data_IF_401838723788
#
_entry.id   IF_401838723788
#
_cell.length_a   1.000
_cell.length_b   1.000
_cell.length_c   1.000
_cell.angle_alpha   90.00
_cell.angle_beta   90.00
_cell.angle_gamma   90.00
#
_symmetry.space_group_name_H-M   'P 1'
#
loop_
_entity.id
_entity.type
_entity.pdbx_description
1 polymer ?
#
# COMPACT_ATOMS: atom_id res chain seq x y z
N UNK A 1 -22.10 26.93 -62.81
CA UNK A 1 -20.65 27.46 -63.04
C UNK A 1 -19.70 26.49 -62.82
N UNK A 2 -18.55 26.16 -64.36
CA UNK A 2 -17.70 25.64 -63.92
C UNK A 2 -17.24 24.81 -62.76
N UNK A 3 -17.26 23.64 -63.67
CA UNK A 3 -16.97 21.64 -63.41
C UNK A 3 -15.42 21.68 -63.25
N UNK A 4 -14.55 20.98 -62.14
CA UNK A 4 -13.41 20.45 -63.36
C UNK A 4 -13.02 19.27 -62.12
N UNK A 5 -13.64 18.19 -63.08
CA UNK A 5 -12.48 16.66 -62.63
C UNK A 5 -11.65 16.64 -63.30
N UNK A 6 -10.59 15.85 -63.07
CA UNK A 6 -10.18 14.87 -63.66
C UNK A 6 -8.36 14.65 -62.55
N UNK A 7 -7.92 14.10 -62.68
CA UNK A 7 -7.65 12.49 -63.58
C UNK A 7 -7.17 11.86 -62.68
N UNK A 8 -7.02 9.93 -62.36
CA UNK A 8 -6.41 9.23 -61.61
C UNK A 8 -4.94 8.91 -62.86
N UNK A 9 -3.58 8.89 -62.26
CA UNK A 9 -2.89 8.24 -63.29
C UNK A 9 -1.77 6.88 -62.21
N UNK A 10 -2.48 6.08 -62.69
CA UNK A 10 -1.71 4.86 -62.10
C UNK A 10 -0.17 4.89 -62.47
N UNK A 11 1.24 4.65 -61.84
CA UNK A 11 2.15 4.23 -62.59
C UNK A 11 2.69 2.99 -61.69
N UNK A 12 3.25 1.85 -62.26
CA UNK A 12 3.72 1.01 -61.66
C UNK A 12 4.94 0.50 -61.16
N UNK A 13 5.13 -0.39 -60.64
CA UNK A 13 6.75 -1.26 -60.22
C UNK A 13 7.90 -0.74 -60.81
N UNK A 14 8.94 -0.73 -59.24
CA UNK A 14 10.38 -1.22 -59.27
C UNK A 14 10.63 -2.20 -58.54
N UNK A 15 10.96 -3.13 -58.43
CA UNK A 15 11.62 -4.18 -57.42
C UNK A 15 12.85 -3.68 -57.24
N UNK A 16 13.47 -3.46 -55.86
CA UNK A 16 14.94 -3.27 -55.72
C UNK A 16 15.20 -4.21 -54.38
N UNK A 17 15.57 -4.74 -54.22
CA UNK A 17 15.63 -5.88 -53.23
C UNK A 17 17.41 -4.95 -53.12
N UNK A 18 17.66 -4.34 -51.59
CA UNK A 18 18.85 -4.06 -51.50
C UNK A 18 19.32 -4.26 -49.79
N UNK A 19 20.21 -5.07 -49.98
CA UNK A 19 20.24 -5.09 -48.33
C UNK A 19 21.20 -4.11 -48.00
N UNK A 20 21.19 -3.62 -46.67
CA UNK A 20 21.75 -2.61 -45.91
C UNK A 20 20.93 -2.92 -44.42
N UNK A 21 21.49 -3.44 -43.64
CA UNK A 21 21.44 -3.34 -42.14
C UNK A 21 21.55 -1.89 -41.84
N UNK A 22 19.95 -1.87 -41.53
CA UNK A 22 19.77 -0.21 -40.65
C UNK A 22 18.27 -0.53 -40.22
N UNK A 23 18.22 -1.56 -38.47
CA UNK A 23 17.43 -1.67 -37.53
C UNK A 23 16.60 -0.18 -37.71
N UNK A 24 15.11 0.06 -37.92
CA UNK A 24 14.48 0.95 -37.70
C UNK A 24 13.80 1.34 -36.44
N UNK A 25 14.32 2.48 -36.21
CA UNK A 25 14.20 3.28 -34.71
C UNK A 25 12.65 3.24 -34.58
N UNK A 26 12.44 2.57 -33.38
CA UNK A 26 10.84 2.66 -32.96
C UNK A 26 10.89 3.62 -31.70
N UNK A 27 9.82 4.26 -31.78
CA UNK A 27 9.48 5.46 -30.63
C UNK A 27 9.92 4.70 -29.12
N UNK A 28 10.28 5.65 -28.32
CA UNK A 28 10.51 5.57 -27.23
C UNK A 28 9.16 4.93 -26.51
N UNK A 29 9.52 3.90 -25.49
CA UNK A 29 7.66 2.99 -25.11
C UNK A 29 8.58 3.74 -23.98
N UNK A 30 7.35 4.26 -22.79
CA UNK A 30 7.51 5.12 -21.55
C UNK A 30 8.67 3.92 -20.69
N UNK A 31 9.81 4.13 -20.20
CA UNK A 31 10.39 2.99 -19.27
C UNK A 31 9.36 2.68 -18.25
N UNK A 32 9.05 1.67 -18.00
CA UNK A 32 8.21 0.71 -17.00
C UNK A 32 9.06 1.11 -15.47
N UNK A 33 8.66 1.32 -14.35
CA UNK A 33 8.70 2.20 -13.42
C UNK A 33 10.08 1.25 -12.56
N UNK A 34 10.93 1.73 -12.22
CA UNK A 34 12.22 1.00 -11.52
C UNK A 34 12.22 0.62 -10.60
N UNK A 35 11.17 -0.54 -10.16
CA UNK A 35 11.14 -1.53 -8.86
C UNK A 35 12.46 -1.51 -8.65
N UNK A 36 12.54 -1.05 -7.34
CA UNK A 36 13.99 -1.04 -6.59
C UNK A 36 13.71 -2.54 -5.82
N UNK A 37 14.73 -3.14 -6.23
CA UNK A 37 14.92 -4.97 -6.30
C UNK A 37 15.08 -5.24 -4.85
N UNK A 38 15.27 -4.21 -4.04
CA UNK A 38 15.52 -4.18 -2.65
C UNK A 38 13.96 -3.92 -1.79
N UNK A 39 12.94 -3.33 -2.52
CA UNK A 39 11.70 -3.24 -1.62
C UNK A 39 10.65 -3.46 -2.28
N UNK A 40 9.26 -3.64 -1.32
CA UNK A 40 8.33 -4.02 -2.06
C UNK A 40 7.37 -3.09 -1.20
N UNK A 41 6.55 -2.47 -1.74
CA UNK A 41 5.35 -1.80 -1.45
C UNK A 41 3.88 -2.56 -1.56
N UNK A 42 3.57 -1.94 -0.77
CA UNK A 42 1.86 -2.46 -0.51
C UNK A 42 1.12 -1.23 -0.08
N UNK A 43 -0.15 -0.69 -0.78
CA UNK A 43 -0.77 0.38 -0.41
C UNK A 43 -2.12 -0.16 -0.34
N UNK A 44 -2.94 0.66 0.58
CA UNK A 44 -4.33 0.49 1.00
C UNK A 44 -4.98 1.58 1.59
N UNK A 45 -6.12 2.31 0.52
CA UNK A 45 -6.93 3.57 0.92
C UNK A 45 -7.92 2.74 1.43
N UNK A 46 -8.77 1.93 2.00
CA UNK A 46 -9.47 1.62 2.43
C UNK A 46 -10.96 1.02 1.75
N UNK A 47 -11.04 2.23 0.26
CA UNK A 47 -12.13 2.17 -0.23
C UNK A 47 -12.47 0.86 -0.81
N UNK A 48 -11.51 -0.32 -0.90
CA UNK A 48 -11.96 -1.46 -1.86
C UNK A 48 -12.42 -2.47 -0.38
N UNK A 49 -12.20 -1.98 1.32
CA UNK A 49 -12.79 -2.77 1.91
C UNK A 49 -13.74 -3.94 2.17
N UNK A 50 -14.47 -3.43 1.30
CA UNK A 50 -16.32 -4.09 1.21
C UNK A 50 -15.51 -5.23 0.31
N UNK A 51 -14.18 -5.72 -0.67
CA UNK A 51 -14.21 -6.16 -1.40
C UNK A 51 -13.55 -7.59 -0.97
N UNK A 52 -13.42 -7.99 0.47
CA UNK A 52 -12.79 -9.06 1.11
C UNK A 52 -11.18 -9.48 0.53
N UNK A 53 -10.86 -8.47 0.56
CA UNK A 53 -9.41 -8.97 -0.27
C UNK A 53 -8.52 -9.91 0.86
N UNK A 54 -8.08 -10.73 0.55
CA UNK A 54 -7.73 -12.17 1.07
C UNK A 54 -6.65 -11.60 2.51
N UNK A 55 -5.09 -10.84 1.85
CA UNK A 55 -4.70 -10.53 2.62
C UNK A 55 -4.79 -9.01 4.02
N UNK A 56 -6.01 -9.00 4.08
CA UNK A 56 -6.96 -7.88 4.59
C UNK A 56 -7.90 -8.30 5.54
N UNK A 57 -8.31 -8.00 6.68
CA UNK A 57 -8.83 -8.52 7.93
C UNK A 57 -9.46 -7.25 8.51
N UNK A 58 -10.44 -7.51 8.88
CA UNK A 58 -11.19 -6.73 10.42
C UNK A 58 -11.69 -5.13 9.38
N UNK A 59 -12.65 -6.01 8.18
CA UNK A 59 -13.58 -4.99 7.48
C UNK A 59 -13.99 -4.64 8.26
N UNK A 60 -15.47 -4.86 9.63
CA UNK A 60 -16.01 -4.22 9.90
C UNK A 60 -15.60 -2.75 10.58
N UNK A 61 -14.38 -2.59 10.89
CA UNK A 61 -13.88 -1.40 11.24
C UNK A 61 -13.98 -0.17 10.66
N UNK A 62 -14.00 -0.84 9.10
CA UNK A 62 -13.66 0.08 8.01
C UNK A 62 -14.94 0.76 7.66
N UNK A 63 -15.17 2.13 8.09
CA UNK A 63 -16.50 3.44 8.31
C UNK A 63 -16.44 4.01 7.40
N UNK A 64 -17.75 4.85 6.67
CA UNK A 64 -17.83 5.42 5.31
C UNK A 64 -17.65 7.14 6.65
N UNK A 65 -17.05 7.84 6.18
CA UNK A 65 -16.80 9.14 7.68
C UNK A 65 -17.59 10.43 6.69
N UNK A 66 -18.71 10.55 7.92
CA UNK A 66 -19.56 11.36 7.45
C UNK A 66 -19.46 13.04 8.08
N UNK A 67 -18.80 12.76 9.42
CA UNK A 67 -18.95 14.11 10.68
C UNK A 67 -17.11 14.55 10.05
N UNK A 68 -16.41 13.83 10.30
CA UNK A 68 -15.16 14.03 10.06
C UNK A 68 -14.74 13.42 8.68
N UNK A 69 -13.94 14.64 8.14
CA UNK A 69 -13.62 13.88 6.59
C UNK A 69 -12.53 13.00 6.85
N UNK A 70 -12.43 11.34 5.80
CA UNK A 70 -11.25 10.47 5.49
C UNK A 70 -9.83 11.40 5.26
N UNK A 71 -8.99 10.86 5.72
CA UNK A 71 -8.10 11.19 4.87
C UNK A 71 -7.43 11.41 3.44
N UNK A 72 -8.10 10.36 2.78
CA UNK A 72 -8.49 10.11 1.33
C UNK A 72 -9.75 9.85 1.01
N UNK A 73 -10.21 9.72 -0.09
CA UNK A 73 -11.37 8.91 -0.50
C UNK A 73 -12.62 9.30 0.62
N UNK A 74 -13.30 8.37 1.09
CA UNK A 74 -14.50 8.53 1.75
C UNK A 74 -14.85 7.29 3.38
N UNK A 75 -13.85 6.34 3.24
CA UNK A 75 -13.88 5.20 4.08
C UNK A 75 -12.29 5.71 5.50
N UNK A 76 -12.60 5.21 6.59
CA UNK A 76 -11.39 5.12 7.39
C UNK A 76 -11.47 3.66 8.13
N UNK A 77 -10.80 3.65 9.13
CA UNK A 77 -10.65 2.03 9.82
C UNK A 77 -10.58 3.33 10.92
N UNK A 78 -12.27 3.20 11.55
CA UNK A 78 -12.53 3.40 13.18
C UNK A 78 -12.33 2.61 14.12
N UNK A 79 -11.61 2.65 14.99
CA UNK A 79 -11.40 1.78 16.63
C UNK A 79 -11.56 2.52 17.51
N UNK A 80 -12.15 1.28 18.81
CA UNK A 80 -12.27 2.46 20.08
C UNK A 80 -12.14 0.95 21.17
N UNK A 81 -12.86 1.35 22.23
CA UNK A 81 -12.25 0.15 23.43
C UNK A 81 -13.53 -1.00 23.29
N UNK A 82 -14.54 -0.91 21.94
CA UNK A 82 -15.02 -2.13 21.72
C UNK A 82 -13.96 -3.34 20.32
N UNK A 83 -14.10 -2.32 19.50
CA UNK A 83 -13.21 -2.77 18.34
C UNK A 83 -11.43 -2.39 18.24
N UNK A 84 -10.84 -2.71 19.37
CA UNK A 84 -9.46 -2.09 19.49
C UNK A 84 -9.16 -2.51 18.60
N UNK A 85 -8.49 -3.42 17.17
CA UNK A 85 -7.67 -3.40 16.61
C UNK A 85 -8.35 -2.94 15.26
N UNK A 86 -7.41 -2.39 13.87
CA UNK A 86 -7.77 -1.77 12.99
C UNK A 86 -7.80 -2.81 11.56
N UNK A 87 -8.39 -2.44 10.71
CA UNK A 87 -8.46 -2.81 9.35
C UNK A 87 -6.87 -3.29 9.06
N UNK A 88 -6.60 -4.28 9.03
CA UNK A 88 -5.12 -4.95 9.49
C UNK A 88 -4.69 -5.45 7.73
N UNK A 89 -3.59 -5.80 8.05
CA UNK A 89 -2.72 -6.21 6.73
C UNK A 89 -2.19 -7.54 7.78
N UNK A 90 -2.19 -9.03 7.23
CA UNK A 90 -2.01 -10.55 7.39
C UNK A 90 -1.79 -11.44 6.19
N UNK A 91 -0.46 -11.72 6.79
CA UNK A 91 -0.01 -12.95 5.29
C UNK A 91 1.77 -13.24 5.94
N UNK A 92 1.67 -14.71 5.39
CA UNK A 92 2.98 -15.54 5.46
C UNK A 92 3.69 -14.47 4.64
N UNK A 93 4.89 -14.48 5.08
CA UNK A 93 6.06 -14.26 4.37
C UNK A 93 6.14 -14.73 3.37
N UNK A 94 5.93 -16.09 3.04
CA UNK A 94 6.58 -16.99 1.64
C UNK A 94 5.23 -16.16 0.63
N UNK A 95 4.37 -15.74 1.01
CA UNK A 95 3.20 -15.18 -0.33
C UNK A 95 3.36 -13.71 -0.25
N UNK A 96 4.41 -13.09 0.43
CA UNK A 96 4.35 -11.40 0.69
C UNK A 96 5.90 -11.46 -0.92
N UNK A 97 7.12 -12.11 -0.50
CA UNK A 97 7.97 -12.38 -1.55
C UNK A 97 9.09 -13.80 -1.20
N UNK A 98 9.57 -13.93 -2.07
CA UNK A 98 10.50 -15.03 -1.85
C UNK A 98 11.78 -14.91 -0.58
N UNK A 99 12.06 -13.59 -0.39
CA UNK A 99 12.99 -13.21 0.16
C UNK A 99 12.81 -12.94 1.59
N UNK A 100 13.08 -12.58 2.86
CA UNK A 100 12.72 -12.59 3.69
C UNK A 100 13.16 -11.30 4.12
N UNK A 101 12.07 -10.05 4.70
CA UNK A 101 12.47 -8.80 5.20
C UNK A 101 13.53 -8.53 6.08
N UNK A 102 14.27 -7.13 6.02
CA UNK A 102 15.13 -6.98 7.32
C UNK A 102 14.47 -5.77 8.08
N UNK A 103 13.29 -4.99 7.83
CA UNK A 103 12.71 -4.05 7.99
C UNK A 103 11.39 -3.73 7.16
N UNK A 104 10.70 -3.57 7.94
CA UNK A 104 9.07 -3.38 7.47
C UNK A 104 8.93 -1.79 7.88
N UNK A 105 8.56 -1.12 7.05
CA UNK A 105 8.39 0.58 7.45
C UNK A 105 6.46 0.69 6.83
N UNK A 106 5.85 1.04 7.85
CA UNK A 106 4.62 1.29 7.89
C UNK A 106 4.51 3.00 7.85
N UNK A 107 3.41 3.53 7.04
CA UNK A 107 3.34 4.84 6.61
C UNK A 107 1.99 5.01 6.80
N UNK A 108 0.99 5.78 7.02
CA UNK A 108 -0.49 6.56 7.19
C UNK A 108 -0.64 7.93 7.96
N UNK A 109 -1.62 7.16 7.93
CA UNK A 109 -2.67 8.69 8.70
C UNK A 109 -3.67 8.26 9.71
N UNK A 110 -3.46 9.04 10.83
CA UNK A 110 -4.16 8.73 12.09
C UNK A 110 -4.89 10.45 12.33
N UNK A 111 -6.12 10.43 13.12
CA UNK A 111 -6.83 11.02 13.80
C UNK A 111 -7.80 10.37 15.31
N UNK A 112 -6.72 11.55 15.97
CA UNK A 112 -7.09 11.14 17.47
C UNK A 112 -8.17 12.19 17.97
N UNK A 113 -9.55 11.87 18.24
CA UNK A 113 -10.16 13.39 18.84
C UNK A 113 -9.56 13.60 20.74
N UNK A 114 -9.37 12.49 21.11
CA UNK A 114 -8.67 12.94 22.80
C UNK A 114 -7.03 12.33 22.07
N UNK A 115 -6.41 12.98 23.44
CA UNK A 115 -5.25 12.10 23.63
C UNK A 115 -5.11 10.94 24.52
N UNK A 116 -4.11 10.19 23.34
CA UNK A 116 -4.33 8.68 23.68
C UNK A 116 -2.41 8.20 23.71
N UNK A 117 -2.06 7.60 24.85
CA UNK A 117 -0.83 7.45 24.82
C UNK A 117 -0.19 6.38 25.10
N UNK A 118 -1.25 5.40 24.67
CA UNK A 118 -1.83 3.95 24.07
C UNK A 118 -1.72 3.37 22.71
N UNK A 119 -2.46 4.11 22.03
CA UNK A 119 -2.60 4.56 20.46
C UNK A 119 -1.21 3.84 19.85
N UNK A 120 -0.90 3.17 18.63
CA UNK A 120 -0.15 2.60 17.91
C UNK A 120 -0.29 2.24 16.80
N UNK A 121 0.64 2.01 16.24
CA UNK A 121 1.27 0.58 14.76
C UNK A 121 1.99 -0.64 15.82
N UNK A 122 1.28 -2.02 15.17
CA UNK A 122 1.85 -2.95 15.81
C UNK A 122 2.01 -3.81 14.44
N UNK A 123 3.39 -4.21 15.04
CA UNK A 123 3.62 -5.42 13.88
C UNK A 123 4.34 -6.57 14.81
N UNK A 124 3.45 -7.61 14.32
CA UNK A 124 3.33 -9.17 14.50
C UNK A 124 3.74 -10.39 14.05
N UNK A 125 4.70 -11.10 14.68
CA UNK A 125 4.90 -11.92 13.94
C UNK A 125 4.98 -12.96 14.45
N UNK A 126 4.22 -14.11 14.35
CA UNK A 126 3.75 -15.44 14.52
C UNK A 126 3.73 -16.88 13.70
N UNK A 127 4.39 -18.08 14.62
CA UNK A 127 4.47 -19.01 13.87
C UNK A 127 3.37 -19.99 14.85
N UNK A 128 2.37 -20.26 14.04
CA UNK A 128 1.10 -21.28 14.33
C UNK A 128 0.44 -20.47 15.68
N UNK A 129 -0.17 -19.28 15.46
CA UNK A 129 -0.16 -18.46 16.01
C UNK A 129 0.43 -18.02 17.53
N UNK A 130 1.68 -18.12 17.56
CA UNK A 130 2.60 -18.12 19.09
C UNK A 130 3.09 -16.98 18.62
N UNK A 131 3.34 -15.78 18.63
CA UNK A 131 3.83 -14.45 18.93
C UNK A 131 5.13 -15.05 18.59
N UNK A 132 6.03 -14.71 17.98
CA UNK A 132 7.62 -14.58 18.26
C UNK A 132 8.02 -13.34 18.17
N UNK A 133 7.58 -12.05 17.21
CA UNK A 133 8.18 -11.17 17.70
C UNK A 133 6.46 -9.70 17.90
N UNK A 134 6.64 -8.79 18.64
CA UNK A 134 5.76 -8.03 18.96
C UNK A 134 6.44 -6.79 19.39
N UNK A 135 6.25 -6.27 18.67
CA UNK A 135 6.96 -4.65 18.37
C UNK A 135 5.58 -3.09 17.86
N UNK A 136 5.69 -2.12 18.75
CA UNK A 136 4.53 -1.62 18.38
C UNK A 136 5.19 0.24 18.70
N UNK A 137 4.67 0.91 17.78
CA UNK A 137 4.95 2.34 17.18
C UNK A 137 3.74 3.20 18.42
N UNK A 138 4.29 4.22 19.02
CA UNK A 138 3.47 4.54 19.90
C UNK A 138 3.03 6.20 19.13
N UNK A 139 1.95 6.63 18.78
CA UNK A 139 1.48 7.85 18.38
C UNK A 139 1.82 9.07 19.43
N UNK A 140 1.89 8.26 20.71
CA UNK A 140 2.25 9.87 21.46
C UNK A 140 3.70 10.02 21.30
N UNK A 141 3.88 9.20 20.76
CA UNK A 141 5.71 9.55 20.81
C UNK A 141 6.42 10.46 19.61
N UNK A 142 5.18 11.11 18.46
CA UNK A 142 5.59 11.74 18.04
C UNK A 142 4.67 13.63 18.07
N UNK A 143 4.71 13.34 19.14
CA UNK A 143 3.67 14.95 20.05
C UNK A 143 2.57 15.18 19.29
N UNK A 144 1.14 13.74 19.21
CA UNK A 144 0.12 14.01 18.55
C UNK A 144 -0.43 14.98 18.69
N UNK A 145 -1.09 16.13 17.48
CA UNK A 145 -2.64 16.91 17.84
C UNK A 145 -3.26 16.17 17.62
N UNK A 146 -4.45 16.33 18.64
CA UNK A 146 -6.00 16.10 18.55
C UNK A 146 -6.93 16.63 17.45
N UNK A 147 -7.93 16.41 17.20
CA UNK A 147 -8.66 16.56 16.55
C UNK A 147 -8.31 16.92 15.15
N UNK A 148 -7.26 16.48 14.15
CA UNK A 148 -6.75 16.51 12.85
C UNK A 148 -6.22 15.57 12.67
N UNK A 149 -5.99 14.90 10.84
CA UNK A 149 -4.92 13.96 10.67
C UNK A 149 -3.98 14.27 10.77
N UNK A 150 -2.79 13.28 11.20
CA UNK A 150 -1.26 13.22 11.29
C UNK A 150 -0.75 12.49 11.27
N UNK A 151 0.23 12.38 9.89
CA UNK A 151 0.97 11.25 9.38
C UNK A 151 1.84 10.66 10.72
N UNK A 152 2.43 9.41 10.05
CA UNK A 152 2.98 8.56 11.12
C UNK A 152 4.04 7.51 10.09
N UNK A 153 5.07 7.63 10.78
CA UNK A 153 6.24 6.39 10.19
C UNK A 153 6.66 5.81 10.65
N UNK A 154 6.16 4.54 10.93
CA UNK A 154 6.89 3.52 11.80
C UNK A 154 8.06 2.94 11.55
N UNK A 155 9.39 2.58 11.65
CA UNK A 155 10.11 1.43 11.53
C UNK A 155 10.33 0.02 12.25
N UNK A 156 9.99 -0.92 11.78
CA UNK A 156 10.22 -2.24 12.79
C UNK A 156 11.32 -2.92 12.29
N UNK A 157 12.38 -2.77 13.04
CA UNK A 157 13.51 -3.90 12.50
C UNK A 157 13.16 -5.49 12.96
N UNK A 158 13.76 -5.94 12.04
CA UNK A 158 13.40 -7.51 12.26
C UNK A 158 14.93 -8.30 12.06
N UNK A 159 15.21 -8.19 13.98
CA UNK A 159 16.62 -8.41 14.55
C UNK A 159 17.04 -9.93 14.78
N UNK A 160 16.06 -10.82 14.52
CA UNK A 160 15.98 -12.40 15.02
C UNK A 160 15.21 -12.88 13.36
N UNK A 161 16.38 -13.88 13.78
CA UNK A 161 15.76 -14.98 12.38
C UNK A 161 13.82 -15.18 12.22
N UNK A 162 13.30 -15.14 11.43
CA UNK A 162 11.87 -15.59 10.90
C UNK A 162 12.27 -16.51 9.42
N UNK A 163 11.29 -17.14 9.56
CA UNK A 163 10.96 -18.32 8.82
C UNK A 163 9.99 -17.63 7.86
N UNK A 164 9.98 -18.32 5.80
CA UNK A 164 9.14 -17.94 4.99
C UNK A 164 7.57 -18.60 5.39
N UNK A 165 7.20 -19.20 6.53
CA UNK A 165 6.05 -20.02 6.75
C UNK A 165 5.26 -19.41 8.23
N UNK A 166 5.87 -18.37 8.64
CA UNK A 166 5.99 -17.31 9.62
C UNK A 166 4.73 -16.14 9.02
N UNK A 167 3.76 -15.86 10.10
CA UNK A 167 2.52 -14.73 9.79
C UNK A 167 2.81 -13.88 10.03
N UNK A 168 3.11 -12.76 9.42
CA UNK A 168 3.08 -11.13 9.81
C UNK A 168 1.41 -10.88 10.02
N UNK A 169 1.13 -10.06 10.87
CA UNK A 169 0.16 -9.10 11.14
C UNK A 169 0.65 -7.64 11.56
N UNK A 170 0.23 -6.48 10.93
CA UNK A 170 0.45 -4.93 10.87
C UNK A 170 -1.14 -4.39 11.40
N UNK A 171 -1.26 -3.89 12.45
CA UNK A 171 -2.84 -3.58 12.64
C UNK A 171 -2.29 -1.90 13.54
N UNK A 172 -3.18 -1.35 13.43
CA UNK A 172 -3.70 -0.64 14.68
C UNK A 172 -3.87 -0.63 15.90
N UNK A 173 -3.42 -0.45 16.69
CA UNK A 173 -4.30 -0.83 18.22
C UNK A 173 -4.77 0.74 18.79
N UNK A 174 -5.89 0.57 18.95
CA UNK A 174 -6.76 1.88 19.97
C UNK A 174 -6.57 2.07 21.11
N UNK A 175 -5.37 1.38 21.78
CA UNK A 175 -5.41 1.88 23.31
C UNK A 175 -6.87 2.16 24.62
N UNK A 176 -7.45 1.66 23.22
CA UNK A 176 -9.45 1.86 24.81
C UNK A 176 -9.51 2.78 24.29
N UNK A 177 -9.54 3.71 23.12
CA UNK A 177 -10.56 5.36 23.21
C UNK A 177 -10.27 5.20 21.04
N UNK A 178 -11.28 5.87 20.83
CA UNK A 178 -11.86 6.26 19.75
C UNK A 178 -10.90 6.77 19.26
N UNK A 179 -10.08 6.22 17.86
CA UNK A 179 -8.79 6.57 16.87
C UNK A 179 -9.09 6.27 15.49
N UNK A 180 -9.28 6.98 14.57
CA UNK A 180 -8.80 6.47 13.07
C UNK A 180 -8.24 6.31 12.49
N UNK A 181 -7.92 5.22 11.66
CA UNK A 181 -6.50 5.50 10.79
C UNK A 181 -6.68 5.41 9.14
N UNK A 182 -6.18 5.78 8.53
CA UNK A 182 -6.35 5.77 6.93
C UNK A 182 -4.94 5.55 6.39
N UNK A 183 -5.03 5.30 5.05
CA UNK A 183 -4.02 5.55 3.75
C UNK A 183 -2.44 4.36 4.42
N UNK A 184 -2.91 3.21 4.54
CA UNK A 184 -1.97 2.54 4.95
C UNK A 184 -0.87 2.33 3.36
N UNK A 185 0.27 2.71 3.94
CA UNK A 185 1.12 1.92 3.22
C UNK A 185 2.39 1.25 3.86
N UNK A 186 2.70 -0.06 3.37
CA UNK A 186 3.59 -1.27 4.16
C UNK A 186 5.04 -1.37 3.13
N UNK A 187 5.83 -0.75 3.45
CA UNK A 187 7.21 -1.09 3.04
C UNK A 187 7.93 -2.75 3.50
N UNK A 188 8.78 -3.55 2.65
CA UNK A 188 8.84 -4.44 3.16
C UNK A 188 10.97 -4.11 2.25
N UNK A 189 11.72 -3.96 3.05
CA UNK A 189 13.06 -4.01 2.88
C UNK A 189 13.53 -5.51 3.46
N UNK A 190 14.58 -5.61 2.22
CA UNK A 190 15.31 -6.68 1.96
C UNK A 190 17.26 -7.24 2.58
#
# INVERSE_FOLDING_TARGET
MKRFIFIVLASALIYGCSNSNQSPSSAAIPTEDTTDQNQLVIENDLELASSMIPSWINEVTVVKMDKIKAHSGEYASKIDDENVYSYAFGEKFENINKKLPRRVIVNGWYYMPDKNEKAGIVMDISEDNETKIWEAFNFFNVNPTTNQWNEYTAYFSINQPIKPNYHLKIYGYSGKKEIYLDDFKITFEY
#
